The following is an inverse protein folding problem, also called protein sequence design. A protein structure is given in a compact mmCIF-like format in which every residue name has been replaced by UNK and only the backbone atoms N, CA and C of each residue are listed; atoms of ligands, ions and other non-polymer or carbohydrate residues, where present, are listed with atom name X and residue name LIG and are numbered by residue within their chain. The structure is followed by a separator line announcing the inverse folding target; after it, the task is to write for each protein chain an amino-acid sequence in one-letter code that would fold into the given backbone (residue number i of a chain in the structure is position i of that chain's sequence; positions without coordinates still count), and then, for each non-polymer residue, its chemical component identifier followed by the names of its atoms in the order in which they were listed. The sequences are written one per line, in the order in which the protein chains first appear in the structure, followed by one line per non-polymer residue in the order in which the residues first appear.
data_IF_639175763277
#
_entry.id   IF_639175763277
#
_cell.length_a   1.000
_cell.length_b   1.000
_cell.length_c   1.000
_cell.angle_alpha   90.00
_cell.angle_beta   90.00
_cell.angle_gamma   90.00
#
_symmetry.space_group_name_H-M   'P 1'
#
loop_
_entity.id
_entity.type
_entity.pdbx_description
1 polymer ?
#
# COMPACT_ATOMS: atom_id res chain seq x y z
N UNK A 1 9.57 -5.89 19.27
CA UNK A 1 7.79 -6.79 18.59
C UNK A 1 7.68 -7.58 17.73
N UNK A 2 6.77 -8.67 18.34
CA UNK A 2 6.75 -9.98 17.26
C UNK A 2 5.28 -9.25 16.02
N UNK A 3 5.61 -9.80 14.78
CA UNK A 3 4.06 -9.55 13.93
C UNK A 3 3.13 -9.35 14.66
N UNK A 4 2.86 -10.75 15.79
CA UNK A 4 1.79 -11.22 16.71
C UNK A 4 0.82 -9.90 17.27
N UNK A 5 2.13 -8.65 17.33
CA UNK A 5 1.39 -7.92 18.72
C UNK A 5 0.35 -6.83 18.05
N UNK A 6 0.90 -6.94 16.72
CA UNK A 6 0.26 -5.59 15.74
C UNK A 6 -1.29 -6.37 15.54
N UNK A 7 -1.82 -7.40 16.15
CA UNK A 7 -3.01 -8.13 15.96
C UNK A 7 -3.42 -8.35 14.87
N UNK A 8 -4.56 -8.55 14.27
CA UNK A 8 -4.95 -8.97 12.94
C UNK A 8 -5.83 -8.14 11.84
N UNK A 9 -5.43 -6.61 11.76
CA UNK A 9 -6.04 -5.71 11.35
C UNK A 9 -4.58 -4.86 11.15
N UNK A 10 -4.17 -5.11 10.10
CA UNK A 10 -2.96 -4.70 9.79
C UNK A 10 -2.46 -3.38 9.05
N UNK A 11 -2.40 -2.25 9.08
CA UNK A 11 -2.21 -1.78 7.93
C UNK A 11 -1.09 -1.21 7.54
N UNK A 12 -0.43 -1.29 6.08
CA UNK A 12 1.20 -0.93 5.36
C UNK A 12 1.10 0.19 4.65
N UNK A 13 1.93 1.22 5.17
CA UNK A 13 2.29 2.67 4.78
C UNK A 13 3.48 2.42 4.06
N UNK A 14 4.14 3.76 3.26
CA UNK A 14 5.62 3.55 2.73
C UNK A 14 5.54 3.95 1.33
N UNK A 15 6.37 4.52 0.92
CA UNK A 15 6.71 4.96 -0.58
C UNK A 15 6.39 4.33 -1.53
N UNK A 16 6.09 4.63 -2.50
CA UNK A 16 5.50 3.71 -3.98
C UNK A 16 6.98 2.85 -4.26
N UNK A 17 6.63 1.68 -4.73
CA UNK A 17 7.22 0.70 -4.98
C UNK A 17 8.41 0.76 -3.71
N UNK A 18 7.77 0.34 -2.57
CA UNK A 18 8.61 -0.05 -1.23
C UNK A 18 8.50 -1.67 -0.91
N UNK A 19 7.66 -1.93 -1.92
CA UNK A 19 7.36 -3.76 -1.49
C UNK A 19 6.22 -3.79 -0.50
N UNK A 20 5.35 -2.83 0.01
CA UNK A 20 4.08 -2.83 0.89
C UNK A 20 3.28 -4.07 0.02
N UNK A 21 3.32 -4.06 -1.31
CA UNK A 21 2.19 -5.39 -1.67
C UNK A 21 2.90 -6.46 -1.04
N UNK A 22 4.00 -6.69 -1.36
CA UNK A 22 4.68 -8.08 -1.71
C UNK A 22 4.74 -8.35 0.23
N UNK A 23 4.99 -7.34 1.18
CA UNK A 23 5.06 -7.39 2.64
C UNK A 23 3.08 -7.97 3.38
N UNK A 24 2.69 -7.04 2.52
CA UNK A 24 1.13 -7.38 2.76
C UNK A 24 0.98 -9.05 2.41
N UNK A 25 1.16 -9.55 1.51
CA UNK A 25 0.92 -10.79 0.25
C UNK A 25 1.86 -11.64 1.37
N UNK A 26 3.09 -11.48 2.22
CA UNK A 26 4.11 -12.53 3.07
C UNK A 26 3.41 -12.03 4.20
N UNK A 27 2.99 -11.34 4.90
CA UNK A 27 2.11 -11.17 6.08
C UNK A 27 0.73 -12.22 6.10
N UNK A 28 -0.14 -11.81 4.98
CA UNK A 28 -1.14 -12.08 4.77
C UNK A 28 -1.28 -14.07 4.69
N UNK A 29 0.01 -14.53 4.36
CA UNK A 29 0.18 -15.95 4.03
C UNK A 29 0.73 -16.46 5.22
N UNK A 30 1.76 -15.87 6.21
CA UNK A 30 2.06 -16.40 7.51
C UNK A 30 1.27 -16.24 8.40
N UNK A 31 0.06 -15.10 8.60
CA UNK A 31 -0.82 -15.32 9.37
C UNK A 31 -2.36 -15.24 9.09
N UNK A 32 -2.40 -16.04 8.20
CA UNK A 32 -4.05 -16.13 7.37
C UNK A 32 -4.87 -14.96 7.55
N UNK A 33 -4.12 -13.83 6.91
CA UNK A 33 -5.15 -12.72 6.93
C UNK A 33 -5.48 -12.35 5.17
N UNK A 34 -6.82 -11.75 5.32
CA UNK A 34 -7.18 -11.25 3.92
C UNK A 34 -6.08 -9.97 3.32
N UNK A 35 -5.05 -10.68 2.52
CA UNK A 35 -4.57 -9.44 1.23
C UNK A 35 -5.34 -8.35 0.59
N UNK A 36 -5.49 -7.17 0.82
CA UNK A 36 -6.11 -6.13 0.38
C UNK A 36 -5.51 -4.93 -0.42
N UNK A 37 -5.03 -5.08 -1.35
CA UNK A 37 -4.26 -3.83 -2.11
C UNK A 37 -5.10 -2.80 -2.73
N UNK A 38 -4.80 -2.02 -1.85
CA UNK A 38 -6.02 -0.33 -2.20
C UNK A 38 -5.73 0.08 -3.80
N UNK A 39 -4.92 -0.08 -4.53
CA UNK A 39 -4.39 0.12 -5.78
C UNK A 39 -5.87 -0.58 -6.70
N UNK A 40 -5.68 -1.66 -6.42
CA UNK A 40 -7.28 -2.55 -6.75
C UNK A 40 -8.67 -2.08 -6.84
N UNK A 41 -8.66 -1.37 -5.43
CA UNK A 41 -9.71 -0.75 -5.35
C UNK A 41 -10.12 0.64 -5.65
N UNK A 42 -9.00 1.54 -6.01
CA UNK A 42 -9.06 2.64 -6.67
C UNK A 42 -9.06 2.51 -8.03
N UNK A 43 -8.58 1.40 -8.83
CA UNK A 43 -8.98 1.58 -10.20
C UNK A 43 -9.87 0.23 -10.65
N UNK A 44 -10.08 0.67 -12.03
CA UNK A 44 -10.86 -0.30 -12.83
C UNK A 44 -10.14 -1.45 -12.88
N UNK A 45 -11.05 -2.42 -12.93
CA UNK A 45 -9.98 -3.73 -13.29
C UNK A 45 -10.18 -3.98 -14.76
N UNK A 46 -8.90 -4.67 -15.51
CA UNK A 46 -8.88 -4.53 -16.79
C UNK A 46 -9.05 -3.15 -17.43
N UNK A 47 -8.39 -2.27 -17.33
CA UNK A 47 -8.06 -0.96 -17.27
C UNK A 47 -6.52 -0.50 -17.58
N UNK A 48 -6.39 0.08 -18.58
CA UNK A 48 -4.80 0.85 -17.87
C UNK A 48 -4.57 1.94 -16.69
N UNK A 49 -4.79 1.60 -15.54
CA UNK A 49 -4.95 2.07 -14.26
C UNK A 49 -5.81 3.19 -14.09
N UNK A 50 -7.14 2.66 -15.12
CA UNK A 50 -7.98 4.22 -15.09
C UNK A 50 -8.62 3.92 -13.45
N UNK A 51 -8.72 5.34 -12.65
CA UNK A 51 -9.49 5.43 -11.45
C UNK A 51 -10.86 5.17 -11.52
N UNK A 52 -11.15 4.65 -10.14
CA UNK A 52 -12.78 4.78 -10.18
C UNK A 52 -13.45 5.80 -9.69
N UNK A 53 -14.91 6.45 -10.18
CA UNK A 53 -15.14 7.30 -9.00
C UNK A 53 -14.81 7.33 -7.81
N UNK A 54 -14.72 8.92 -6.68
CA UNK A 54 -14.27 8.50 -5.34
C UNK A 54 -14.78 7.86 -4.42
N UNK A 55 -16.58 7.99 -4.81
CA UNK A 55 -17.82 7.42 -3.53
C UNK A 55 -17.38 6.00 -3.94
N UNK A 56 -17.46 5.76 -4.89
CA UNK A 56 -17.19 4.29 -5.31
C UNK A 56 -15.95 3.40 -4.66
N UNK A 57 -14.88 4.23 -5.02
CA UNK A 57 -13.41 3.94 -3.87
C UNK A 57 -13.54 3.83 -2.39
N UNK A 58 -14.53 4.76 -1.86
CA UNK A 58 -15.08 4.82 -0.65
C UNK A 58 -15.66 3.37 -0.26
N UNK A 59 -16.42 3.54 -0.76
CA UNK A 59 -17.78 2.53 -0.78
C UNK A 59 -16.85 1.43 -0.55
N UNK A 60 -16.15 0.96 -1.81
CA UNK A 60 -15.35 -0.74 -1.35
C UNK A 60 -14.27 -0.79 -0.45
N UNK A 61 -13.36 0.43 -0.07
CA UNK A 61 -12.59 0.62 1.04
C UNK A 61 -13.41 0.33 2.33
N UNK A 62 -14.75 0.62 2.55
CA UNK A 62 -15.57 0.86 3.93
C UNK A 62 -15.74 -0.74 3.75
N UNK A 63 -16.46 -1.41 3.01
CA UNK A 63 -16.96 -2.51 2.84
C UNK A 63 -15.66 -3.57 3.27
N UNK A 64 -14.41 -3.57 2.56
CA UNK A 64 -13.02 -3.79 3.20
C UNK A 64 -12.92 -3.93 4.33
N UNK A 65 -12.64 -2.75 5.07
CA UNK A 65 -12.01 -2.43 6.14
C UNK A 65 -13.66 -3.53 7.70
N UNK A 66 -14.64 -3.40 6.90
CA UNK A 66 -15.19 -3.90 7.59
C UNK A 66 -14.91 -5.52 8.10
N UNK A 67 -13.98 -5.90 7.47
CA UNK A 67 -13.76 -7.65 7.68
C UNK A 67 -12.90 -7.23 9.16
N UNK A 68 -13.09 -8.36 9.69
CA UNK A 68 -12.29 -8.56 11.64
C UNK A 68 -10.87 -8.96 10.70
N UNK A 69 -10.14 -9.55 9.81
CA UNK A 69 -8.85 -10.16 9.35
C UNK A 69 -8.41 -9.94 8.06
N UNK A 70 -7.39 -8.49 8.09
CA UNK A 70 -6.81 -8.08 7.55
C UNK A 70 -5.39 -7.53 6.95
N UNK A 71 -4.69 -7.79 6.07
CA UNK A 71 -3.70 -6.59 6.13
C UNK A 71 -3.48 -6.03 4.78
N UNK A 72 -3.64 -4.38 4.72
CA UNK A 72 -3.91 -3.44 3.88
C UNK A 72 -2.61 -2.87 3.40
N UNK A 73 -2.21 -2.71 2.21
CA UNK A 73 -1.27 -1.50 1.88
C UNK A 73 -1.89 -0.74 0.99
N UNK A 74 -1.68 0.69 0.79
CA UNK A 74 -1.58 1.83 0.09
C UNK A 74 -1.73 3.23 0.76
N UNK A 75 -1.39 4.28 0.24
CA UNK A 75 -1.26 5.49 0.93
C UNK A 75 -2.24 6.37 0.45
N UNK A 76 -3.83 6.00 0.65
CA UNK A 76 -4.63 6.38 -0.09
C UNK A 76 -5.54 7.70 1.16
N UNK A 77 -4.94 8.72 1.25
CA UNK A 77 -5.27 10.15 2.35
C UNK A 77 -6.91 9.92 2.76
N UNK A 78 -7.15 10.05 1.88
CA UNK A 78 -9.07 10.32 1.86
C UNK A 78 -9.29 8.63 2.69
N UNK A 79 -9.13 7.90 3.07
CA UNK A 79 -9.18 6.47 3.33
C UNK A 79 -8.64 6.20 4.95
N UNK A 80 -7.59 6.81 5.00
CA UNK A 80 -6.74 7.31 6.04
C UNK A 80 -7.21 6.98 7.41
N UNK A 81 -8.35 7.49 7.63
CA UNK A 81 -9.14 7.91 8.92
C UNK A 81 -9.84 6.86 9.62
N UNK A 82 -10.48 6.71 8.27
CA UNK A 82 -11.71 5.06 8.89
C UNK A 82 -10.76 4.11 9.07
N UNK A 83 -9.54 3.79 8.12
CA UNK A 83 -8.60 2.54 8.30
C UNK A 83 -8.16 2.42 9.46
N UNK A 84 -7.32 3.67 9.98
CA UNK A 84 -6.87 3.64 11.74
C UNK A 84 -7.71 3.80 12.67
N UNK A 85 -9.06 3.74 12.59
CA UNK A 85 -10.00 3.69 13.56
C UNK A 85 -9.89 2.21 13.45
N UNK A 86 -9.82 1.41 12.52
CA UNK A 86 -10.29 0.09 12.50
C UNK A 86 -8.95 -1.12 12.91
N UNK A 87 -7.85 -0.31 12.56
CA UNK A 87 -6.38 -1.12 12.53
C UNK A 87 -6.28 -1.63 13.70
N UNK A 88 -5.61 -2.30 14.02
CA UNK A 88 -5.02 -2.71 15.28
C UNK A 88 -3.98 -2.93 15.55
N UNK A 89 -2.71 -2.50 13.89
CA UNK A 89 -1.07 -2.75 13.80
C UNK A 89 -0.84 -1.63 12.75
N UNK A 90 0.15 -1.16 13.01
CA UNK A 90 0.68 -0.09 11.05
C UNK A 90 2.18 -0.34 11.25
N UNK A 91 2.46 -0.89 10.22
CA UNK A 91 3.68 -1.03 9.61
C UNK A 91 4.08 0.16 8.21
N UNK A 92 5.27 1.18 8.69
CA UNK A 92 5.58 1.93 7.83
C UNK A 92 7.21 1.10 7.27
N UNK A 93 6.99 1.12 6.16
CA UNK A 93 8.25 0.68 5.42
C UNK A 93 9.21 2.00 4.77
N UNK A 94 9.90 2.25 5.54
CA UNK A 94 10.81 3.27 5.28
C UNK A 94 12.30 2.88 4.36
N UNK A 95 12.22 2.82 3.36
CA UNK A 95 13.05 2.46 1.73
C UNK A 95 13.54 3.68 2.15
N UNK A 96 15.09 3.55 0.76
CA UNK A 96 15.38 5.00 0.69
C UNK A 96 15.32 4.90 -0.66
N UNK A 97 15.09 6.04 -1.12
CA UNK A 97 14.52 6.38 -2.52
C UNK A 97 15.14 5.61 -3.61
N UNK A 98 16.51 5.78 -2.94
CA UNK A 98 17.79 5.06 -4.31
C UNK A 98 16.87 3.14 -4.35
N UNK A 99 16.64 3.16 -3.03
CA UNK A 99 16.54 1.87 -3.29
C UNK A 99 14.66 1.69 -3.83
N UNK A 100 14.19 2.10 -3.57
CA UNK A 100 12.97 2.03 -4.43
C UNK A 100 12.98 2.39 -5.95
N UNK A 101 13.92 3.16 -6.36
CA UNK A 101 13.51 3.43 -7.63
C UNK A 101 14.82 2.05 -8.41
N UNK A 102 15.46 1.87 -7.45
CA UNK A 102 16.08 0.47 -7.99
C UNK A 102 14.95 -0.95 -8.16
N UNK A 103 14.48 -1.31 -7.26
CA UNK A 103 13.52 -2.01 -7.39
C UNK A 103 12.51 -1.70 -8.42
N UNK A 104 11.90 -0.32 -8.43
CA UNK A 104 11.04 -0.15 -9.94
C UNK A 104 11.60 -0.45 -11.11
N UNK A 105 12.86 0.01 -11.20
CA UNK A 105 14.06 -0.64 -12.49
C UNK A 105 13.63 -1.81 -12.71
N UNK A 106 14.49 -2.62 -11.50
CA UNK A 106 14.67 -4.10 -11.79
C UNK A 106 13.33 -4.60 -11.77
N UNK A 107 12.04 -4.29 -11.75
CA UNK A 107 10.75 -5.26 -11.40
C UNK A 107 10.36 -4.44 -12.75
N UNK A 108 10.49 -3.66 -13.73
CA UNK A 108 10.10 -3.47 -14.71
C UNK A 108 10.43 -4.06 -15.76
N UNK A 109 12.06 -4.48 -15.43
CA UNK A 109 12.91 -4.74 -16.77
C UNK A 109 12.68 -6.19 -16.21
N UNK A 110 13.04 -6.97 -15.60
CA UNK A 110 12.90 -8.37 -15.08
C UNK A 110 11.64 -9.24 -14.90
N UNK A 111 10.79 -8.42 -13.92
CA UNK A 111 9.59 -9.13 -13.39
C UNK A 111 8.14 -8.55 -14.39
N UNK A 112 7.87 -9.74 -15.25
CA UNK A 112 6.21 -9.40 -15.42
C UNK A 112 4.85 -9.43 -14.93
N UNK A 113 4.90 -9.93 -13.61
CA UNK A 113 3.51 -10.35 -12.74
C UNK A 113 3.95 -9.09 -10.98
N UNK A 114 3.22 -8.21 -11.67
CA UNK A 114 2.74 -7.18 -10.42
C UNK A 114 2.23 -7.75 -9.12
N UNK A 115 2.20 -8.08 -8.29
CA UNK A 115 0.77 -8.47 -6.98
C UNK A 115 0.56 -6.87 -6.66
N UNK A 116 -0.72 -6.84 -6.34
CA UNK A 116 -1.89 -5.90 -6.61
C UNK A 116 -1.68 -4.79 -8.09
N UNK A 117 -1.25 -5.69 -8.94
CA UNK A 117 -1.19 -5.20 -10.36
C UNK A 117 -2.52 -5.72 -10.70
N UNK A 118 -3.41 -4.50 -11.73
CA UNK A 118 -4.89 -4.72 -12.41
C UNK A 118 -4.06 -6.01 -13.69
N UNK A 119 -5.33 -6.57 -13.84
CA UNK A 119 -5.21 -7.70 -14.55
C UNK A 119 -5.23 -7.33 -16.32
N UNK A 120 -4.14 -7.62 -16.92
CA UNK A 120 -3.70 -7.02 -18.40
C UNK A 120 -3.24 -5.61 -18.59
N UNK A 121 -2.70 -5.32 -17.69
CA UNK A 121 -1.57 -4.26 -17.35
C UNK A 121 -0.33 -4.57 -17.85
N UNK A 122 0.23 -3.48 -19.18
CA UNK A 122 1.60 -3.52 -19.97
C UNK A 122 2.28 -2.56 -18.85
N UNK A 123 2.83 -3.61 -17.66
CA UNK A 123 4.00 -2.76 -17.10
C UNK A 123 4.80 -2.00 -17.88
N UNK A 124 4.87 -0.60 -17.89
CA UNK A 124 5.49 0.35 -18.79
C UNK A 124 6.24 1.26 -18.06
N UNK A 125 7.64 1.69 -18.32
CA UNK A 125 8.12 2.66 -17.61
C UNK A 125 7.57 4.32 -18.06
N UNK A 126 6.69 4.35 -17.03
CA UNK A 126 6.12 5.61 -16.72
C UNK A 126 7.47 6.53 -16.28
N UNK A 127 7.13 7.71 -16.80
CA UNK A 127 8.10 8.50 -16.56
C UNK A 127 7.67 9.43 -15.20
N UNK A 128 6.04 9.28 -15.37
CA UNK A 128 5.24 10.09 -14.09
C UNK A 128 5.39 9.51 -13.04
N UNK A 129 5.39 7.91 -12.90
CA UNK A 129 5.93 7.11 -11.76
C UNK A 129 7.58 7.56 -11.17
N UNK A 130 8.60 7.66 -12.14
CA UNK A 130 9.87 8.06 -11.97
C UNK A 130 9.75 9.17 -10.82
N UNK A 131 9.72 10.46 -11.74
CA UNK A 131 9.46 11.60 -11.22
C UNK A 131 8.45 11.77 -9.46
N UNK A 132 7.37 10.50 -9.33
CA UNK A 132 6.54 10.56 -8.19
C UNK A 132 7.61 9.94 -7.24
N UNK A 133 8.13 9.07 -7.77
CA UNK A 133 9.55 7.94 -6.47
C UNK A 133 10.37 8.99 -6.80
N UNK A 134 10.83 9.95 -7.23
CA UNK A 134 12.23 10.20 -6.75
C UNK A 134 12.13 12.17 -6.30
N UNK A 135 10.85 12.39 -6.70
CA UNK A 135 10.42 14.23 -5.97
C UNK A 135 8.94 14.16 -5.18
N UNK A 136 8.38 13.42 -5.33
CA UNK A 136 6.93 12.99 -3.94
C UNK A 136 7.18 12.14 -2.94
N UNK A 137 8.31 11.35 -3.02
CA UNK A 137 8.30 10.55 -1.75
C UNK A 137 9.06 11.00 -0.67
N UNK A 138 10.32 11.54 -1.08
CA UNK A 138 11.11 12.59 -0.13
C UNK A 138 10.01 13.22 0.98
N UNK A 139 9.48 14.45 -0.01
CA UNK A 139 8.42 15.65 0.69
C UNK A 139 7.85 14.34 1.42
N UNK A 140 6.87 13.41 0.93
CA UNK A 140 5.84 12.57 1.67
C UNK A 140 6.32 11.70 3.05
N UNK A 141 7.69 11.72 2.72
CA UNK A 141 7.98 10.91 4.25
C UNK A 141 8.16 11.59 5.50
N UNK A 142 7.90 12.50 5.26
CA UNK A 142 7.91 13.32 6.55
C UNK A 142 6.41 13.12 7.18
N UNK A 143 5.61 13.47 6.33
CA UNK A 143 4.42 13.16 6.56
C UNK A 143 3.81 12.01 6.86
N UNK A 144 4.49 10.90 6.35
CA UNK A 144 3.90 9.31 6.74
C UNK A 144 4.59 9.40 8.13
N UNK A 145 5.65 10.03 8.79
CA UNK A 145 6.70 9.67 10.09
C UNK A 145 6.20 10.68 10.98
N UNK A 146 5.74 11.69 10.59
CA UNK A 146 4.63 12.78 11.52
C UNK A 146 3.04 12.17 11.58
N UNK A 147 2.56 11.21 10.82
CA UNK A 147 1.38 10.81 10.94
C UNK A 147 1.64 9.69 11.90
N UNK A 148 2.47 8.45 11.59
CA UNK A 148 2.89 7.09 12.33
C UNK A 148 3.20 7.82 13.68
N UNK A 149 4.03 8.98 14.05
CA UNK A 149 4.39 9.57 15.40
C UNK A 149 3.30 9.70 16.42
N UNK A 150 2.12 10.13 15.58
CA UNK A 150 0.77 10.92 16.33
C UNK A 150 -0.32 9.81 16.52
N UNK A 151 -0.21 7.82 16.16
CA UNK A 151 -1.05 7.42 15.60
C UNK A 151 -0.77 6.69 16.87
N UNK A 152 -1.76 6.48 18.03
CA UNK A 152 -1.51 5.42 18.99
C UNK A 152 -1.45 3.63 19.14
N UNK A 153 -1.74 3.39 18.35
CA UNK A 153 -1.36 2.02 17.50
C UNK A 153 -0.57 0.99 18.23
N UNK A 154 -0.03 -0.50 18.28
CA UNK A 154 1.26 -1.07 17.98
C UNK A 154 1.88 -0.87 16.52
N UNK A 155 3.28 -0.51 16.49
CA UNK A 155 4.22 -0.13 15.73
C UNK A 155 5.37 -0.74 15.90
N UNK A 156 6.31 -1.28 15.09
CA UNK A 156 7.29 -2.00 14.86
C UNK A 156 8.34 -0.84 14.87
#
# INVERSE_FOLDING_TARGET
MNLSDLGDRICILGPSNSGKSTLADAISRKRGLTPIHLDLLFHLPHTDWVQRPRDEFIALHEAAIAGERWVMDGNYSVCMPQRFQRATGLILLDISTSASLLRYFRRTLFERERRGGLEGGRDSIKWDMIHHIALTTPKNRWRYRTMFEKIDLPKP
#
